data_IF_304749107190
#
_entry.id   IF_304749107190
#
_cell.length_a   1.000
_cell.length_b   1.000
_cell.length_c   1.000
_cell.angle_alpha   90.00
_cell.angle_beta   90.00
_cell.angle_gamma   90.00
#
_symmetry.space_group_name_H-M   'P 1'
#
loop_
_entity.id
_entity.type
_entity.pdbx_description
1 polymer ?
#
# COMPACT_ATOMS: atom_id res chain seq x y z
N UNK A 1 50.86 -1.22 -35.20
CA UNK A 1 49.26 -1.67 -35.59
C UNK A 1 48.29 -2.74 -34.58
N UNK A 2 47.51 -1.98 -33.92
CA UNK A 2 46.28 -1.69 -33.97
C UNK A 2 45.38 -3.27 -34.44
N UNK A 3 44.70 -3.90 -33.20
CA UNK A 3 44.02 -3.65 -31.84
C UNK A 3 43.59 -4.60 -31.66
N UNK A 4 43.03 -4.24 -30.40
CA UNK A 4 42.44 -5.18 -29.41
C UNK A 4 41.22 -5.59 -29.68
N UNK A 5 41.54 -6.88 -29.43
CA UNK A 5 39.77 -7.89 -28.86
C UNK A 5 39.22 -7.49 -27.21
N UNK A 6 38.67 -6.74 -26.98
CA UNK A 6 37.75 -6.41 -26.11
C UNK A 6 36.72 -7.02 -26.10
N UNK A 7 36.09 -8.52 -25.72
CA UNK A 7 35.13 -8.69 -25.54
C UNK A 7 34.31 -7.78 -24.79
N UNK A 8 33.40 -7.52 -25.21
CA UNK A 8 32.34 -6.57 -24.91
C UNK A 8 31.75 -7.98 -24.10
N UNK A 9 31.26 -7.92 -22.76
CA UNK A 9 30.20 -8.56 -21.58
C UNK A 9 29.06 -7.40 -21.59
N UNK A 10 28.52 -7.13 -22.49
CA UNK A 10 27.23 -6.05 -22.49
C UNK A 10 26.21 -7.33 -22.55
N UNK A 11 25.86 -8.10 -21.36
CA UNK A 11 24.63 -8.97 -21.20
C UNK A 11 23.55 -7.71 -20.20
N UNK A 12 23.02 -7.05 -20.59
CA UNK A 12 21.77 -6.86 -20.12
C UNK A 12 21.57 -6.60 -18.21
N UNK A 13 22.12 -5.43 -18.60
CA UNK A 13 20.98 -4.59 -17.44
C UNK A 13 19.65 -4.05 -17.76
N UNK A 14 19.33 -5.25 -17.43
CA UNK A 14 17.52 -4.77 -18.05
C UNK A 14 16.97 -4.25 -16.73
N UNK A 15 16.78 -3.10 -17.03
CA UNK A 15 16.53 -2.18 -15.48
C UNK A 15 15.04 -3.10 -14.80
N UNK A 16 15.14 -3.85 -13.92
CA UNK A 16 14.35 -4.78 -12.85
C UNK A 16 13.00 -3.80 -12.33
N UNK A 17 13.23 -2.85 -12.58
CA UNK A 17 12.23 -1.33 -12.13
C UNK A 17 10.76 -1.70 -13.15
N UNK A 18 11.35 -2.25 -14.57
CA UNK A 18 9.91 -2.33 -15.03
C UNK A 18 8.99 -3.05 -14.67
N UNK A 19 9.66 -4.24 -13.59
CA UNK A 19 8.43 -5.50 -13.32
C UNK A 19 7.94 -5.63 -12.36
N UNK A 20 7.98 -4.42 -10.88
CA UNK A 20 7.25 -4.25 -10.23
C UNK A 20 5.70 -5.01 -10.60
N UNK A 21 5.45 -6.37 -10.50
CA UNK A 21 4.36 -6.78 -10.66
C UNK A 21 3.58 -6.66 -8.83
N UNK A 22 2.12 -5.89 -8.47
CA UNK A 22 1.36 -6.11 -7.61
C UNK A 22 1.91 -7.51 -7.01
N UNK A 23 2.01 -7.27 -5.75
CA UNK A 23 1.69 -8.29 -4.82
C UNK A 23 -0.10 -8.50 -4.86
N UNK A 24 -0.53 -9.74 -3.97
CA UNK A 24 -2.05 -10.03 -3.91
C UNK A 24 -2.35 -9.04 -2.76
N UNK A 25 -3.91 -9.38 -3.21
CA UNK A 25 -4.35 -8.81 -1.46
C UNK A 25 -4.14 -9.48 -0.21
N UNK A 26 -3.63 -10.89 -0.15
CA UNK A 26 -3.13 -11.15 1.22
C UNK A 26 -1.72 -10.80 1.64
N UNK A 27 -0.83 -10.07 0.47
CA UNK A 27 0.41 -9.49 0.75
C UNK A 27 -0.12 -8.39 1.20
N UNK A 28 -0.54 -7.59 0.17
CA UNK A 28 -1.31 -6.01 0.74
C UNK A 28 -2.19 -5.92 2.22
N UNK A 29 -2.78 -6.92 2.77
CA UNK A 29 -3.26 -7.06 4.20
C UNK A 29 -2.61 -7.40 4.97
N UNK A 30 -1.19 -8.13 4.82
CA UNK A 30 -0.10 -8.12 5.55
C UNK A 30 0.68 -6.75 5.90
N UNK A 31 0.73 -6.01 4.87
CA UNK A 31 1.62 -4.46 4.62
C UNK A 31 0.84 -3.18 5.34
N UNK A 32 -0.61 -3.85 5.08
CA UNK A 32 -1.66 -2.67 5.77
C UNK A 32 -1.20 -2.30 7.29
N UNK A 33 -1.45 -3.12 8.24
CA UNK A 33 -1.21 -2.99 9.74
C UNK A 33 0.17 -2.23 10.08
N UNK A 34 1.22 -2.46 9.07
CA UNK A 34 2.12 -1.74 9.38
C UNK A 34 2.52 -0.63 8.81
N UNK A 35 2.22 -0.34 8.28
CA UNK A 35 1.81 1.00 7.16
C UNK A 35 1.36 2.00 8.10
N UNK A 36 -0.14 1.01 8.38
CA UNK A 36 -1.14 2.10 9.32
C UNK A 36 -0.24 2.71 10.36
N UNK A 37 0.61 1.86 11.11
CA UNK A 37 0.74 1.83 12.28
C UNK A 37 1.99 3.50 12.14
N UNK A 38 2.88 3.64 10.63
CA UNK A 38 3.59 5.03 10.34
C UNK A 38 2.91 6.13 10.19
N UNK A 39 1.89 5.78 9.88
CA UNK A 39 0.16 7.05 9.30
C UNK A 39 -0.93 7.57 10.51
N UNK A 40 -1.21 6.47 11.44
CA UNK A 40 -2.24 6.87 12.20
C UNK A 40 -1.68 6.37 13.93
N UNK A 41 -2.20 7.21 14.60
CA UNK A 41 -1.74 7.16 15.96
C UNK A 41 -2.56 5.84 16.92
N UNK A 42 -3.64 5.76 15.82
CA UNK A 42 -4.81 4.87 16.83
C UNK A 42 -4.97 3.61 15.75
N UNK A 43 -4.54 2.37 16.13
CA UNK A 43 -5.01 1.23 15.07
C UNK A 43 -6.40 1.07 14.80
N UNK A 44 -6.57 0.28 13.90
CA UNK A 44 -7.72 -0.38 13.26
C UNK A 44 -7.65 -1.52 14.34
N UNK A 45 -9.19 -1.99 14.92
CA UNK A 45 -9.16 -3.41 14.92
C UNK A 45 -9.01 -4.57 14.47
N UNK A 46 -9.54 -4.97 13.18
CA UNK A 46 -9.81 -6.21 12.37
C UNK A 46 -9.52 -5.94 11.09
N UNK A 47 -8.79 -6.54 10.55
CA UNK A 47 -9.81 -6.51 8.66
C UNK A 47 -10.58 -7.37 8.86
N UNK A 48 -11.65 -6.88 8.17
CA UNK A 48 -13.08 -7.32 7.84
C UNK A 48 -13.31 -8.38 6.55
N UNK A 49 -12.66 -7.43 5.26
CA UNK A 49 -12.91 -7.94 4.45
C UNK A 49 -11.31 -7.83 3.33
N UNK A 50 -11.45 -8.51 2.41
CA UNK A 50 -10.99 -8.11 1.48
C UNK A 50 -11.70 -7.77 0.32
N UNK A 51 -11.37 -6.80 -1.04
CA UNK A 51 -11.92 -6.11 -2.01
C UNK A 51 -14.01 -6.22 -1.91
N UNK A 52 -14.31 -5.54 -0.63
CA UNK A 52 -15.39 -5.68 -0.36
C UNK A 52 -16.27 -4.60 -1.34
N UNK A 53 -15.58 -3.78 -2.33
CA UNK A 53 -16.79 -3.38 -3.61
C UNK A 53 -16.24 -4.23 -4.71
N UNK A 54 -15.53 -5.05 -4.84
CA UNK A 54 -15.80 -6.32 -6.06
C UNK A 54 -14.79 -5.94 -6.80
N UNK A 55 -13.96 -4.66 -6.85
CA UNK A 55 -13.42 -4.21 -8.20
C UNK A 55 -12.11 -4.60 -8.27
N UNK A 56 -11.71 -5.71 -7.85
CA UNK A 56 -10.20 -6.18 -7.72
C UNK A 56 -8.85 -5.23 -7.80
N UNK A 57 -7.52 -5.53 -7.83
CA UNK A 57 -6.93 -4.77 -7.99
C UNK A 57 -6.35 -3.65 -9.03
N UNK A 58 -6.77 -2.04 -8.40
CA UNK A 58 -6.59 -0.94 -9.92
C UNK A 58 -5.56 -0.45 -10.02
N UNK A 59 -5.36 0.21 -10.85
CA UNK A 59 -3.91 0.79 -10.99
C UNK A 59 -4.26 2.43 -11.15
N UNK A 60 -3.88 3.17 -10.51
CA UNK A 60 -4.39 4.10 -10.28
C UNK A 60 -3.12 5.23 -10.51
N UNK A 61 -3.07 6.77 -11.52
CA UNK A 61 -1.70 7.74 -11.62
C UNK A 61 -1.86 8.50 -10.31
N UNK A 62 -0.55 8.65 -9.64
CA UNK A 62 -0.29 9.60 -8.57
C UNK A 62 0.95 10.58 -9.21
N UNK A 63 0.95 11.67 -8.46
CA UNK A 63 2.26 12.41 -8.96
C UNK A 63 3.82 11.69 -8.74
N UNK A 64 3.48 10.49 -7.70
CA UNK A 64 5.13 9.81 -7.83
C UNK A 64 5.01 8.75 -8.77
N UNK A 65 4.31 8.59 -9.36
CA UNK A 65 4.28 7.28 -10.33
C UNK A 65 2.68 6.40 -10.36
N UNK A 66 2.78 5.79 -10.91
CA UNK A 66 1.69 4.30 -11.13
C UNK A 66 1.44 3.37 -9.49
N UNK A 67 0.41 3.60 -8.77
CA UNK A 67 0.16 2.56 -8.09
C UNK A 67 -0.98 1.60 -7.93
N UNK A 68 -0.82 0.78 -7.46
CA UNK A 68 -1.64 -0.52 -7.26
C UNK A 68 -2.94 -0.25 -6.22
N UNK A 69 -3.83 -0.18 -6.38
CA UNK A 69 -5.04 -0.14 -5.70
C UNK A 69 -5.84 -0.83 -5.32
N UNK A 70 -5.78 -1.06 -3.63
CA UNK A 70 -6.51 -2.60 -3.01
C UNK A 70 -7.27 -1.73 -2.05
N UNK A 71 -8.89 -2.27 -1.82
CA UNK A 71 -9.88 -1.69 -1.21
C UNK A 71 -10.05 -2.63 -0.01
N UNK A 72 -10.07 -2.65 1.02
CA UNK A 72 -10.46 -3.21 2.09
C UNK A 72 -11.34 -2.26 3.30
N UNK A 73 -12.22 -3.47 4.00
CA UNK A 73 -13.07 -2.97 4.90
C UNK A 73 -11.97 -3.31 6.21
N UNK A 74 -12.40 -2.23 7.09
CA UNK A 74 -11.67 -2.47 8.53
C UNK A 74 -12.17 -2.11 9.68
N UNK A 75 -12.83 -2.74 10.80
CA UNK A 75 -13.38 -2.11 12.08
C UNK A 75 -12.44 -1.08 12.82
N UNK A 76 -13.19 0.22 12.64
CA UNK A 76 -12.10 1.10 13.49
C UNK A 76 -13.16 0.86 15.09
N UNK A 77 -12.69 0.61 15.61
CA UNK A 77 -13.39 0.89 16.96
C UNK A 77 -13.19 2.46 17.41
N UNK A 78 -13.97 3.26 18.14
CA UNK A 78 -13.74 4.10 19.28
C UNK A 78 -12.98 4.01 19.95
N UNK A 79 -12.17 5.05 20.53
CA UNK A 79 -10.92 4.80 21.92
C UNK A 79 -11.48 5.91 22.85
N UNK A 80 -11.00 5.38 23.98
CA UNK A 80 -11.49 5.83 25.21
C UNK A 80 -10.28 6.02 25.91
N UNK A 81 -9.84 7.51 26.64
CA UNK A 81 -8.42 7.60 27.37
C UNK A 81 -8.75 7.13 28.62
N UNK A 82 -8.04 5.75 28.86
CA UNK A 82 -7.91 5.63 30.27
C UNK A 82 -6.57 6.02 30.77
N UNK A 83 -6.11 7.24 31.51
CA UNK A 83 -5.13 7.93 32.12
C UNK A 83 -4.26 8.46 31.36
N UNK A 84 -3.25 7.92 30.43
CA UNK A 84 -2.46 8.29 29.32
C UNK A 84 -2.71 7.13 28.13
N UNK A 85 -2.72 6.50 28.22
CA UNK A 85 -3.49 5.14 26.96
C UNK A 85 -4.98 5.10 26.45
N UNK A 86 -4.81 5.28 25.23
CA UNK A 86 -6.34 5.03 24.59
C UNK A 86 -6.14 3.41 24.62
N UNK A 87 -7.17 3.25 24.78
CA UNK A 87 -8.07 1.90 24.98
C UNK A 87 -9.15 1.64 24.14
N UNK A 88 -8.99 0.73 22.93
CA UNK A 88 -10.25 0.57 21.92
C UNK A 88 -11.56 0.06 22.98
N UNK A 89 -12.61 0.20 22.70
CA UNK A 89 -14.20 0.13 23.18
C UNK A 89 -14.54 -0.89 21.71
N UNK A 90 -15.87 -2.16 22.25
CA UNK A 90 -16.38 -2.73 21.53
C UNK A 90 -17.31 -1.73 20.39
N UNK A 91 -17.93 -0.74 20.91
CA UNK A 91 -18.73 0.23 19.78
C UNK A 91 -17.17 0.90 18.89
N UNK A 92 -17.94 0.90 17.51
CA UNK A 92 -16.80 1.59 16.12
C UNK A 92 -17.81 1.65 15.52
N UNK A 93 -17.32 1.66 14.26
CA UNK A 93 -17.70 1.36 13.14
C UNK A 93 -16.74 0.71 11.55
N UNK A 94 -17.48 0.07 10.54
CA UNK A 94 -16.26 -0.20 9.94
C UNK A 94 -15.95 1.21 8.39
N UNK A 95 -14.92 0.96 8.18
CA UNK A 95 -14.72 1.92 7.54
C UNK A 95 -13.73 1.35 5.56
N UNK A 96 -14.20 2.28 4.94
CA UNK A 96 -13.41 1.46 3.55
C UNK A 96 -12.01 2.42 3.71
N UNK A 97 -10.99 1.29 3.67
CA UNK A 97 -9.67 1.98 3.21
C UNK A 97 -9.03 1.83 1.77
N UNK A 98 -8.66 2.72 0.99
CA UNK A 98 -7.44 2.29 -0.27
C UNK A 98 -6.31 2.01 0.26
N UNK A 99 -5.48 1.36 0.11
CA UNK A 99 -4.43 1.00 0.39
C UNK A 99 -3.75 1.10 -1.61
N UNK A 100 -2.90 2.27 -1.29
CA UNK A 100 -2.09 2.02 -2.57
C UNK A 100 -0.47 1.61 -2.51
N UNK A 101 0.28 0.44 -3.24
CA UNK A 101 1.69 -0.13 -3.14
C UNK A 101 2.11 0.28 -4.64
N UNK A 102 3.16 0.25 -4.68
CA UNK A 102 4.27 0.76 -5.53
C UNK A 102 5.65 -0.01 -5.13
N UNK A 103 6.20 -1.07 -5.32
CA UNK A 103 7.58 -1.35 -4.86
C UNK A 103 8.20 -0.94 -5.81
N UNK A 104 8.24 -0.50 -7.00
CA UNK A 104 9.07 0.82 -7.80
C UNK A 104 8.83 1.62 -7.55
N UNK A 105 8.96 2.36 -6.50
CA UNK A 105 8.95 3.72 -6.12
C UNK A 105 9.59 3.59 -5.00
N UNK A 106 10.92 4.55 -4.62
CA UNK A 106 11.57 4.31 -3.52
C UNK A 106 11.14 4.95 -2.40
N UNK A 107 10.02 6.51 -2.75
CA UNK A 107 9.92 7.37 -2.04
C UNK A 107 8.81 7.12 -1.75
N UNK A 108 8.16 7.03 -0.39
CA UNK A 108 6.35 6.73 -0.38
C UNK A 108 5.88 4.97 -0.95
N UNK A 109 6.27 4.02 -1.09
CA UNK A 109 6.41 3.16 -1.76
C UNK A 109 4.43 2.68 -1.47
N UNK A 110 4.28 3.24 0.04
CA UNK A 110 2.42 3.11 0.40
C UNK A 110 2.11 3.99 0.76
N UNK A 111 0.70 4.23 0.56
CA UNK A 111 -0.55 5.27 1.37
C UNK A 111 -1.39 4.67 1.08
N UNK A 112 -2.34 5.05 2.36
CA UNK A 112 -3.60 4.59 2.74
C UNK A 112 -4.67 5.88 2.65
N UNK A 113 -6.14 5.78 1.72
CA UNK A 113 -6.68 6.82 2.30
C UNK A 113 -7.67 6.26 2.84
N UNK A 114 -8.29 6.88 3.61
CA UNK A 114 -9.67 6.49 4.23
C UNK A 114 -11.11 6.86 2.63
N UNK A 115 -11.98 6.12 3.26
CA UNK A 115 -13.18 6.95 2.72
C UNK A 115 -13.24 6.71 1.23
N UNK A 116 -14.16 7.10 0.57
CA UNK A 116 -13.84 7.58 -0.99
C UNK A 116 -12.31 7.83 -1.55
N UNK A 117 -12.26 6.78 -3.00
CA UNK A 117 -10.78 7.64 -3.29
C UNK A 117 -10.67 8.82 -3.89
N UNK A 118 -10.09 9.65 -3.47
CA UNK A 118 -9.63 11.22 -4.01
C UNK A 118 -9.07 10.54 -5.38
N UNK A 119 -10.04 10.97 -6.66
CA UNK A 119 -9.56 11.05 -7.60
C UNK A 119 -8.55 12.19 -8.04
N UNK A 120 -6.96 12.26 -7.61
CA UNK A 120 -6.68 13.34 -7.67
C UNK A 120 -6.43 14.13 -9.20
N UNK A 121 -7.45 15.53 -9.28
CA UNK A 121 -7.55 16.09 -10.18
C UNK A 121 -6.22 16.93 -9.90
#
# INVERSE_FOLDING_TARGET
>A
MRHSFLIIFLFGFFPAVLLAEPGNYDEAAKLLPQIWETKYPLPYGKLIKKDPLKQGIRQVTRKKGKYWMYNFEVFMPKYERKETVAVPKEDGRNILVFFLWNPGVSEEPHRIELGEPHEGK
#
